data_IF_985791034837
#
_entry.id   IF_985791034837
#
_cell.length_a   1.000
_cell.length_b   1.000
_cell.length_c   1.000
_cell.angle_alpha   90.00
_cell.angle_beta   90.00
_cell.angle_gamma   90.00
#
_symmetry.space_group_name_H-M   'P 1'
#
loop_
_entity.id
_entity.type
_entity.pdbx_description
1 polymer ?
#
# COMPACT_ATOMS: atom_id res chain seq x y z
N UNK A 1 10.75 -5.27 3.43
CA UNK A 1 9.28 -5.86 2.89
C UNK A 1 8.70 -6.55 3.99
N UNK A 2 7.68 -5.72 3.81
CA UNK A 2 6.34 -5.28 4.79
C UNK A 2 5.44 -6.48 4.94
N UNK A 3 5.88 -7.39 5.25
CA UNK A 3 5.09 -8.78 4.65
C UNK A 3 4.98 -10.15 6.37
N UNK A 4 4.33 -9.17 7.52
CA UNK A 4 4.37 -9.74 8.74
C UNK A 4 3.65 -10.83 8.82
N UNK A 5 2.43 -11.20 7.83
CA UNK A 5 1.56 -12.85 7.91
C UNK A 5 1.34 -12.81 6.90
N UNK A 6 2.02 -13.48 6.08
CA UNK A 6 2.42 -13.07 4.55
C UNK A 6 2.27 -12.35 4.05
N UNK A 7 2.47 -12.67 2.30
CA UNK A 7 1.63 -11.50 0.82
C UNK A 7 0.72 -12.12 0.53
N UNK A 8 -0.32 -10.89 0.18
CA UNK A 8 -1.28 -11.14 -0.28
C UNK A 8 -1.25 -11.23 -1.69
N UNK A 9 -1.83 -10.24 -2.41
CA UNK A 9 -1.88 -9.81 -3.73
C UNK A 9 -0.56 -8.77 -4.14
N UNK A 10 0.49 -8.82 -4.99
CA UNK A 10 0.13 -9.73 -6.07
C UNK A 10 0.73 -10.96 -5.74
N UNK A 11 1.74 -11.57 -4.68
CA UNK A 11 2.49 -12.36 -4.73
C UNK A 11 1.84 -13.90 -4.10
N UNK A 12 0.39 -14.02 -3.48
CA UNK A 12 -0.08 -15.22 -2.89
C UNK A 12 1.05 -16.43 -1.96
N UNK A 13 1.33 -15.46 -1.42
CA UNK A 13 2.43 -16.22 -0.50
C UNK A 13 1.96 -16.43 0.98
N UNK A 14 1.98 -17.41 1.57
CA UNK A 14 1.26 -17.58 2.76
C UNK A 14 2.77 -17.43 3.96
N UNK A 15 3.93 -18.00 3.07
CA UNK A 15 5.01 -17.79 3.54
C UNK A 15 5.82 -17.25 3.85
N UNK A 16 5.63 -16.36 3.50
CA UNK A 16 6.17 -14.50 3.23
C UNK A 16 6.72 -13.85 4.57
N UNK A 17 7.95 -13.20 5.27
CA UNK A 17 8.15 -12.90 6.17
C UNK A 17 8.68 -11.42 6.36
N UNK A 18 8.24 -10.58 6.91
CA UNK A 18 8.92 -8.86 7.29
C UNK A 18 10.55 -9.30 6.98
N UNK A 19 11.16 -8.53 6.38
CA UNK A 19 12.42 -8.14 6.45
C UNK A 19 12.93 -6.67 6.18
N UNK A 20 13.82 -6.39 7.51
CA UNK A 20 14.40 -5.22 7.03
C UNK A 20 16.13 -5.35 7.03
N UNK A 21 16.35 -4.88 5.81
CA UNK A 21 18.01 -5.46 5.48
C UNK A 21 18.45 -3.69 4.90
N UNK A 22 19.53 -4.25 5.26
CA UNK A 22 20.66 -2.73 5.40
C UNK A 22 21.01 -1.67 6.32
N UNK A 23 20.92 -2.63 7.31
CA UNK A 23 20.88 -1.61 8.94
C UNK A 23 22.00 -1.36 8.88
N UNK A 24 22.55 -0.33 9.83
CA UNK A 24 24.01 -0.10 10.03
C UNK A 24 24.31 0.78 11.11
N UNK A 25 25.04 1.17 12.02
CA UNK A 25 24.56 1.82 13.19
C UNK A 25 24.35 3.34 13.04
N UNK A 26 24.64 4.25 11.79
CA UNK A 26 23.68 5.37 11.57
C UNK A 26 22.33 5.01 11.87
N UNK A 27 21.52 3.77 11.03
CA UNK A 27 20.31 4.29 11.40
C UNK A 27 19.38 4.26 12.87
N UNK A 28 18.28 5.23 12.66
CA UNK A 28 17.81 5.43 13.73
C UNK A 28 16.51 4.48 14.14
N UNK A 29 15.62 4.91 15.23
CA UNK A 29 14.12 4.39 15.20
C UNK A 29 13.35 4.90 14.05
N UNK A 30 13.27 6.18 13.80
CA UNK A 30 12.47 6.78 12.62
C UNK A 30 12.77 6.52 11.51
N UNK A 31 14.17 6.32 11.26
CA UNK A 31 14.54 5.47 9.63
C UNK A 31 13.99 3.81 9.57
N UNK A 32 13.95 3.66 10.70
CA UNK A 32 12.90 1.73 10.95
C UNK A 32 11.95 2.24 10.34
N UNK A 33 11.01 2.78 11.61
CA UNK A 33 9.87 3.49 10.96
C UNK A 33 9.47 4.01 9.92
N UNK A 34 10.30 4.96 9.14
CA UNK A 34 10.34 5.23 8.03
C UNK A 34 9.99 4.37 6.70
N UNK A 35 11.12 3.52 6.70
CA UNK A 35 11.35 1.84 5.89
C UNK A 35 9.95 1.44 5.52
N UNK A 36 9.06 0.91 7.12
CA UNK A 36 7.70 0.09 7.19
C UNK A 36 6.90 0.75 6.35
N UNK A 37 6.82 2.29 6.74
CA UNK A 37 5.95 3.11 5.49
C UNK A 37 6.11 2.95 4.09
N UNK A 38 7.74 3.02 3.87
CA UNK A 38 7.69 2.99 2.38
C UNK A 38 7.95 1.72 1.89
N UNK A 39 7.97 0.72 2.77
CA UNK A 39 7.39 -0.71 2.13
C UNK A 39 6.28 -1.38 2.25
N UNK A 40 5.56 -0.60 2.60
CA UNK A 40 4.22 -0.56 2.44
C UNK A 40 3.60 0.33 0.86
N UNK A 41 4.11 1.08 0.70
CA UNK A 41 3.68 2.07 -0.11
C UNK A 41 4.38 1.55 -1.51
N UNK A 42 5.50 0.54 -1.37
CA UNK A 42 5.61 -0.89 -2.63
C UNK A 42 5.28 -1.71 -2.95
N UNK A 43 4.58 -2.27 -2.10
CA UNK A 43 3.80 -3.54 -2.42
C UNK A 43 2.39 -2.40 -2.83
N UNK A 44 1.67 -1.36 -2.76
CA UNK A 44 0.96 -0.73 -3.42
C UNK A 44 0.93 -0.52 -4.48
N UNK A 45 2.23 -0.01 -4.68
CA UNK A 45 3.01 0.50 -6.35
C UNK A 45 2.81 -0.81 -7.14
N UNK A 46 3.26 -2.00 -6.58
CA UNK A 46 3.32 -3.36 -7.29
C UNK A 46 1.89 -3.44 -7.85
N UNK A 47 0.83 -3.39 -6.90
CA UNK A 47 -0.52 -3.63 -7.06
C UNK A 47 -1.31 -2.85 -8.38
N UNK A 48 -0.56 -1.47 -8.31
CA UNK A 48 -0.68 -0.48 -9.50
C UNK A 48 0.41 -0.55 -10.73
N UNK A 49 1.49 -1.25 -10.51
CA UNK A 49 2.03 -1.28 -12.03
C UNK A 49 0.92 -2.56 -12.36
N UNK A 50 0.96 -3.77 -12.15
CA UNK A 50 0.02 -4.95 -12.71
C UNK A 50 -1.19 -4.38 -13.36
N UNK A 51 -2.10 -3.24 -12.84
CA UNK A 51 -3.17 -2.83 -13.55
C UNK A 51 -2.40 -1.76 -14.53
N UNK A 52 -1.41 -1.31 -14.78
CA UNK A 52 -0.76 -0.52 -16.02
C UNK A 52 -0.64 -1.41 -16.45
N UNK A 53 0.16 -2.57 -16.81
CA UNK A 53 0.21 -3.75 -17.50
C UNK A 53 -1.11 -4.25 -18.18
N UNK A 54 -2.22 -4.42 -17.40
CA UNK A 54 -3.31 -4.62 -18.13
C UNK A 54 -3.98 -3.35 -18.87
N UNK A 55 -3.17 -2.12 -18.81
CA UNK A 55 -3.44 -1.32 -19.56
C UNK A 55 -5.10 -0.21 -18.93
N UNK A 56 -4.65 -0.47 -17.76
CA UNK A 56 -5.87 0.07 -17.08
C UNK A 56 -4.26 1.45 -16.20
N UNK A 57 -4.53 2.83 -16.20
CA UNK A 57 -3.88 3.61 -15.44
C UNK A 57 -4.78 4.36 -14.71
N UNK A 58 -4.14 4.36 -13.45
CA UNK A 58 -5.01 5.26 -12.49
C UNK A 58 -4.66 6.21 -12.02
N UNK A 59 -5.53 7.38 -12.49
CA UNK A 59 -4.83 8.62 -12.34
C UNK A 59 -5.02 9.25 -11.17
N UNK A 60 -5.70 8.70 -10.12
CA UNK A 60 -5.26 9.50 -8.91
C UNK A 60 -5.45 7.82 -7.81
N UNK A 61 -5.25 8.14 -6.61
CA UNK A 61 -5.36 6.96 -5.43
C UNK A 61 -6.33 7.87 -4.33
N UNK A 62 -7.25 7.28 -3.77
CA UNK A 62 -8.06 7.56 -2.97
C UNK A 62 -7.43 6.75 -1.76
N UNK A 63 -6.68 7.52 -0.73
CA UNK A 63 -6.38 6.94 0.43
C UNK A 63 -7.64 7.06 1.77
N UNK A 64 -7.80 5.95 2.38
CA UNK A 64 -8.80 5.68 2.99
C UNK A 64 -8.16 5.07 4.42
N UNK A 65 -9.09 4.99 5.88
CA UNK A 65 -8.44 3.77 6.90
C UNK A 65 -7.81 5.13 7.55
N UNK A 66 -7.29 4.31 8.83
CA UNK A 66 -6.62 4.89 9.91
C UNK A 66 -4.90 5.12 9.56
N UNK A 67 -4.60 4.40 8.64
CA UNK A 67 -2.78 5.22 7.63
C UNK A 67 -3.15 6.27 6.71
N UNK A 68 -4.57 6.77 6.57
CA UNK A 68 -4.11 8.25 5.49
C UNK A 68 -4.58 9.31 6.73
N UNK A 69 -4.64 8.89 7.95
CA UNK A 69 -4.40 10.61 8.74
C UNK A 69 -3.36 10.54 8.69
N UNK A 70 -2.13 10.00 8.20
CA UNK A 70 -0.83 10.69 8.41
C UNK A 70 -0.41 11.23 7.11
N UNK A 71 -0.55 12.56 6.68
CA UNK A 71 -0.37 13.23 6.00
C UNK A 71 1.35 13.24 5.31
N UNK A 72 2.03 12.72 6.09
CA UNK A 72 3.66 12.34 5.67
C UNK A 72 3.65 10.67 4.97
N UNK A 73 2.98 9.75 5.41
CA UNK A 73 2.73 8.46 4.46
C UNK A 73 2.04 8.75 3.56
N UNK A 74 0.99 9.78 3.30
CA UNK A 74 0.09 9.98 2.31
C UNK A 74 0.97 10.74 1.11
N UNK A 75 2.07 11.09 1.25
CA UNK A 75 3.02 11.86 0.66
C UNK A 75 3.88 10.73 0.28
N UNK A 76 4.22 9.80 1.18
CA UNK A 76 5.22 9.02 0.66
C UNK A 76 4.37 8.17 -0.33
N UNK A 77 3.26 7.39 -0.50
CA UNK A 77 2.33 7.31 -1.49
C UNK A 77 2.51 7.45 -2.72
N UNK A 78 2.27 8.51 -2.76
CA UNK A 78 2.01 9.56 -3.72
C UNK A 78 3.38 9.92 -4.52
N UNK A 79 4.86 9.80 -3.85
CA UNK A 79 5.76 10.03 -4.49
C UNK A 79 6.19 8.25 -5.03
N UNK A 80 6.37 7.34 -4.47
CA UNK A 80 6.34 6.22 -4.43
C UNK A 80 5.79 5.86 -5.68
N UNK A 81 4.23 5.58 -6.09
CA UNK A 81 3.63 5.18 -6.96
C UNK A 81 3.63 6.21 -7.90
N UNK A 82 4.06 7.26 -7.77
CA UNK A 82 3.80 8.46 -9.18
C UNK A 82 2.65 8.61 -9.38
N UNK A 83 1.57 9.26 -8.76
CA UNK A 83 0.36 9.29 -8.78
C UNK A 83 -0.54 10.59 -7.68
N UNK A 84 -1.22 11.31 -8.38
CA UNK A 84 -1.90 12.13 -7.19
C UNK A 84 -2.81 11.18 -6.02
N UNK A 85 -2.26 11.27 -4.79
CA UNK A 85 -3.12 10.73 -3.58
C UNK A 85 -4.24 11.85 -3.37
N UNK A 86 -5.25 11.25 -2.99
CA UNK A 86 -6.77 12.00 -2.48
C UNK A 86 -6.77 11.31 -0.64
N UNK A 87 -7.32 12.35 -0.03
CA UNK A 87 -8.15 11.66 1.65
C UNK A 87 -9.42 12.60 1.16
N UNK A 88 -10.49 11.76 1.43
CA UNK A 88 -12.08 12.59 1.44
C UNK A 88 -11.88 12.94 3.07
N UNK A 89 -13.20 14.07 2.93
CA UNK A 89 -13.52 14.37 4.22
C UNK A 89 -13.95 13.37 5.34
N UNK A 90 -14.72 12.62 4.49
CA UNK A 90 -15.13 11.53 5.69
C UNK A 90 -14.28 10.39 5.46
N UNK A 91 -13.42 10.08 6.39
CA UNK A 91 -12.63 8.68 6.66
C UNK A 91 -12.93 7.13 6.43
N UNK A 92 -13.85 7.07 6.73
CA UNK A 92 -14.17 6.06 7.16
C UNK A 92 -15.51 5.53 5.99
N UNK A 93 -14.71 5.25 5.01
CA UNK A 93 -15.14 4.98 3.78
C UNK A 93 -15.87 4.09 4.04
N UNK A 94 -16.02 2.64 3.97
CA UNK A 94 -16.57 1.57 4.47
C UNK A 94 -18.71 2.10 4.75
N UNK A 95 -18.37 2.84 6.14
CA UNK A 95 -20.06 3.50 6.45
C UNK A 95 -20.12 4.51 5.58
N UNK A 96 -19.24 5.25 4.86
CA UNK A 96 -19.86 6.14 3.82
C UNK A 96 -20.29 5.73 2.19
N UNK A 97 -20.47 4.76 2.07
CA UNK A 97 -20.24 3.56 1.00
C UNK A 97 -21.57 2.99 1.13
N UNK A 98 -21.79 2.43 2.38
CA UNK A 98 -23.71 2.11 3.20
C UNK A 98 -24.47 3.15 3.19
N UNK A 99 -23.89 4.35 3.29
CA UNK A 99 -25.00 5.47 3.76
C UNK A 99 -25.17 6.16 1.94
N UNK A 100 -23.71 6.04 1.24
CA UNK A 100 -24.66 6.69 -0.23
C UNK A 100 -25.34 5.67 -0.64
N UNK A 101 -25.70 4.27 -0.79
CA UNK A 101 -26.02 2.81 -1.19
C UNK A 101 -27.90 3.41 -0.57
N UNK A 102 -27.95 3.82 0.65
CA UNK A 102 -29.13 3.20 1.07
C UNK A 102 -29.86 5.13 0.65
N UNK A 103 -28.96 5.91 0.73
CA UNK A 103 -29.93 7.30 0.15
C UNK A 103 -29.94 7.14 -1.33
N UNK A 104 -29.82 6.44 -2.30
CA UNK A 104 -29.84 6.13 -3.38
C UNK A 104 -31.17 5.55 -3.06
N UNK A 105 -31.20 4.12 -2.39
CA UNK A 105 -32.42 3.36 -2.37
C UNK A 105 -33.39 4.09 -1.65
N UNK A 106 -33.41 5.08 -0.84
CA UNK A 106 -34.84 5.80 -0.69
C UNK A 106 -35.14 6.44 -1.65
N UNK A 107 -34.16 6.96 -2.87
CA UNK A 107 -34.84 7.78 -3.90
C UNK A 107 -33.90 9.64 -3.51
N UNK A 108 -33.24 9.63 -2.67
CA UNK A 108 -32.77 10.74 -2.56
C UNK A 108 -31.56 11.29 -4.10
N UNK A 109 -31.30 10.40 -4.44
CA UNK A 109 -30.09 10.40 -5.35
C UNK A 109 -31.01 9.50 -6.57
N UNK A 110 -30.61 9.81 -7.98
CA UNK A 110 -30.81 9.18 -8.80
C UNK A 110 -30.29 7.87 -9.25
N UNK A 111 -28.83 7.59 -8.99
CA UNK A 111 -27.97 6.70 -8.71
C UNK A 111 -26.92 6.98 -7.76
N UNK A 112 -26.47 5.91 -7.83
CA UNK A 112 -25.04 5.37 -6.97
C UNK A 112 -23.73 6.61 -7.17
N UNK A 113 -23.88 6.80 -8.30
CA UNK A 113 -22.46 8.05 -8.68
C UNK A 113 -22.79 9.16 -8.23
N UNK A 114 -24.32 9.57 -8.42
CA UNK A 114 -24.53 10.81 -8.32
C UNK A 114 -24.80 10.89 -6.92
N UNK A 115 -24.88 10.25 -5.80
CA UNK A 115 -24.67 10.38 -4.71
C UNK A 115 -23.21 10.31 -4.32
N UNK A 116 -22.17 9.99 -4.72
CA UNK A 116 -20.95 9.47 -4.90
C UNK A 116 -20.24 10.85 -4.67
N UNK A 117 -20.94 11.35 -5.95
CA UNK A 117 -20.31 12.82 -6.13
C UNK A 117 -21.01 13.67 -5.41
N UNK A 118 -22.00 13.64 -4.87
CA UNK A 118 -22.47 14.95 -3.86
C UNK A 118 -21.83 14.31 -2.64
N UNK A 119 -21.88 13.27 -1.93
CA UNK A 119 -21.38 12.65 -0.99
C UNK A 119 -19.89 13.10 -0.67
N UNK A 120 -19.14 12.49 -1.69
CA UNK A 120 -17.85 12.06 -1.36
C UNK A 120 -16.84 13.55 -1.54
N UNK A 121 -16.87 14.58 -0.64
CA UNK A 121 -15.86 15.43 -0.75
C UNK A 121 -14.40 15.45 -0.37
N UNK A 122 -13.39 15.74 -0.98
CA UNK A 122 -11.89 15.60 -0.84
C UNK A 122 -11.76 16.42 0.06
N UNK A 123 -10.85 16.20 0.87
CA UNK A 123 -10.31 17.02 1.91
C UNK A 123 -8.78 18.04 1.44
N UNK A 124 -8.05 17.07 1.42
CA UNK A 124 -6.51 16.72 0.76
C UNK A 124 -5.87 16.29 -0.36
N UNK A 125 -5.18 16.94 -1.04
CA UNK A 125 -4.53 16.12 -2.13
C UNK A 125 -2.49 16.13 -1.90
N UNK A 126 -2.22 14.79 -2.11
CA UNK A 126 -0.35 14.64 -2.25
C UNK A 126 -0.52 14.68 -4.11
N UNK A 127 0.40 15.77 -4.17
CA UNK A 127 0.99 15.60 -5.39
C UNK A 127 2.41 14.94 -5.93
N UNK A 128 2.67 13.95 -6.47
CA UNK A 128 3.97 13.58 -6.52
C UNK A 128 5.54 14.33 -6.64
N UNK A 129 6.50 14.10 -5.84
CA UNK A 129 7.82 15.03 -5.98
C UNK A 129 8.44 13.99 -6.45
N UNK A 130 9.05 14.68 -8.01
CA UNK A 130 10.17 14.05 -9.24
C UNK A 130 10.92 13.80 -9.01
N UNK A 131 11.58 14.74 -7.50
CA UNK A 131 13.01 14.54 -6.99
C UNK A 131 13.12 12.94 -6.34
N UNK A 132 11.82 12.71 -5.29
CA UNK A 132 11.66 11.66 -4.55
C UNK A 132 11.72 10.64 -5.57
N UNK A 133 10.57 10.33 -6.59
CA UNK A 133 10.28 9.58 -7.48
C UNK A 133 11.71 8.73 -8.03
N UNK A 134 12.97 9.65 -8.24
CA UNK A 134 13.85 8.95 -8.89
C UNK A 134 14.54 8.21 -7.45
N UNK A 135 14.88 8.52 -6.75
CA UNK A 135 15.43 7.37 -5.21
C UNK A 135 14.64 6.44 -4.99
N UNK A 136 12.90 6.42 -5.06
CA UNK A 136 11.95 5.58 -4.42
C UNK A 136 11.96 4.67 -5.68
N UNK A 137 11.96 5.01 -7.08
CA UNK A 137 12.43 3.77 -8.27
C UNK A 137 13.63 2.98 -8.32
N UNK A 138 14.67 3.11 -7.54
CA UNK A 138 15.68 2.51 -7.47
C UNK A 138 15.56 1.84 -6.36
N UNK A 139 15.12 2.13 -5.04
CA UNK A 139 14.60 1.48 -3.96
C UNK A 139 13.41 0.29 -4.46
N UNK A 140 12.60 0.59 -5.01
CA UNK A 140 11.68 -0.20 -5.25
C UNK A 140 12.12 -1.25 -6.58
N UNK A 141 12.85 -0.99 -7.29
CA UNK A 141 13.25 -2.31 -7.55
C UNK A 141 14.18 -3.26 -6.93
N UNK A 142 15.15 -2.93 -6.11
CA UNK A 142 15.46 -3.02 -5.11
C UNK A 142 15.11 -4.37 -4.52
N UNK A 143 13.86 -3.23 -3.87
CA UNK A 143 12.84 -4.33 -2.81
C UNK A 143 12.51 -5.40 -3.73
N UNK A 144 11.91 -5.32 -4.96
CA UNK A 144 11.29 -5.97 -6.04
C UNK A 144 12.56 -7.43 -5.46
N UNK A 145 13.74 -7.24 -6.15
CA UNK A 145 14.26 -8.09 -6.94
C UNK A 145 15.12 -9.22 -5.47
N UNK A 146 14.97 -8.18 -4.23
CA UNK A 146 15.35 -8.96 -3.13
C UNK A 146 14.04 -10.15 -2.85
N UNK A 147 12.58 -10.03 -2.91
CA UNK A 147 11.46 -10.41 -2.60
C UNK A 147 11.61 -11.68 -3.29
N UNK A 148 12.04 -11.28 -4.95
CA UNK A 148 11.70 -12.37 -6.04
C UNK A 148 12.62 -13.31 -5.79
N UNK A 149 14.21 -12.90 -5.16
CA UNK A 149 15.06 -13.89 -4.86
C UNK A 149 15.14 -14.59 -3.52
N UNK A 150 14.37 -14.23 -2.35
CA UNK A 150 13.51 -14.84 -1.21
C UNK A 150 12.76 -16.25 -1.52
N UNK A 151 11.98 -15.87 -2.40
CA UNK A 151 10.93 -16.34 -2.92
C UNK A 151 11.29 -17.90 -3.91
N UNK A 152 12.32 -17.44 -4.95
CA UNK A 152 12.53 -18.18 -5.91
C UNK A 152 13.54 -19.49 -5.63
N UNK A 153 14.20 -18.89 -4.36
CA UNK A 153 14.70 -19.47 -3.18
C UNK A 153 14.49 -20.75 -2.53
N UNK A 154 12.83 -20.49 -2.22
CA UNK A 154 12.24 -20.90 -1.31
C UNK A 154 12.90 -20.22 0.44
N UNK A 155 13.43 -19.60 0.68
CA UNK A 155 13.81 -19.10 1.90
C UNK A 155 12.67 -19.00 2.82
N UNK A 156 11.74 -18.63 2.42
CA UNK A 156 10.23 -18.04 3.48
C UNK A 156 10.21 -19.48 3.78
N UNK A 157 9.25 -20.13 2.72
CA UNK A 157 8.80 -21.35 3.03
C UNK A 157 10.02 -22.28 3.62
N UNK A 158 11.02 -22.63 3.67
CA UNK A 158 11.93 -23.04 4.51
C UNK A 158 12.37 -23.09 6.16
N UNK A 159 12.68 -21.43 6.34
CA UNK A 159 12.50 -20.50 7.52
C UNK A 159 11.10 -21.12 7.78
N UNK A 160 9.83 -21.29 7.49
CA UNK A 160 8.73 -21.41 8.62
C UNK A 160 8.56 -22.99 8.58
N UNK A 161 9.08 -23.81 7.92
CA UNK A 161 9.18 -25.07 8.56
C UNK A 161 10.14 -25.47 9.37
N UNK A 162 11.46 -25.02 9.09
CA UNK A 162 12.63 -25.07 10.34
C UNK A 162 11.73 -24.84 11.64
N UNK A 163 10.91 -23.51 11.80
CA UNK A 163 10.37 -22.95 13.11
C UNK A 163 9.26 -23.97 13.86
N UNK A 164 8.65 -25.08 12.93
CA UNK A 164 7.86 -25.50 13.41
C UNK A 164 8.56 -27.03 13.57
N UNK A 165 9.55 -27.45 12.99
CA UNK A 165 10.27 -29.00 14.00
C UNK A 165 10.89 -28.52 15.22
N UNK A 166 11.48 -27.23 15.68
CA UNK A 166 11.71 -26.74 16.84
C UNK A 166 10.60 -27.12 17.75
N UNK A 167 9.51 -26.74 17.74
CA UNK A 167 8.01 -26.73 18.62
C UNK A 167 7.45 -28.39 18.57
N UNK A 168 8.01 -28.80 18.19
CA UNK A 168 7.95 -30.60 17.94
C UNK A 168 8.94 -31.47 18.58
N UNK A 169 10.50 -31.15 19.35
CA UNK A 169 11.73 -31.23 20.16
C UNK A 169 11.63 -30.71 21.21
#
# INVERSE_FOLDING_TARGET
IPHLVGAGAPHWNPYARGLIYGLSLGHKRRDIIRSIMEGVAFEVRKNVEIFRELGIAPKELKLTGGGSRSDFWNQIYSDVIGITCVRNVIEEATSLGAAILAATGAGLFPDVIKAAENICKVDKKWIPNISHQKVYNEIYKMSNNLYSYLDEKYFFKTYIETLQHKETN
#
